data_IF_082022735396
#
_entry.id   IF_082022735396
#
_cell.length_a   1.000
_cell.length_b   1.000
_cell.length_c   1.000
_cell.angle_alpha   90.00
_cell.angle_beta   90.00
_cell.angle_gamma   90.00
#
_symmetry.space_group_name_H-M   'P 1'
#
loop_
_entity.id
_entity.type
_entity.pdbx_description
1 polymer ?
#
# COMPACT_ATOMS: atom_id res chain seq x y z
N UNK A 1 -85.47 -12.36 -12.04
CA UNK A 1 -84.96 -10.85 -10.80
C UNK A 1 -83.81 -11.92 -10.70
N UNK A 2 -83.04 -11.01 -10.54
CA UNK A 2 -81.82 -11.30 -9.03
C UNK A 2 -80.79 -12.79 -9.37
N UNK A 3 -79.50 -12.28 -9.37
CA UNK A 3 -78.27 -13.14 -9.32
C UNK A 3 -77.27 -13.16 -8.37
N UNK A 4 -76.40 -14.16 -8.00
CA UNK A 4 -75.36 -13.98 -7.05
C UNK A 4 -75.64 -14.66 -5.79
N UNK A 5 -74.95 -15.79 -5.34
CA UNK A 5 -73.53 -15.81 -5.37
C UNK A 5 -72.74 -16.91 -4.97
N UNK A 6 -71.92 -17.30 -5.80
CA UNK A 6 -71.03 -18.24 -4.87
C UNK A 6 -69.34 -17.46 -4.78
N UNK A 7 -68.69 -17.89 -3.46
CA UNK A 7 -68.01 -17.44 -2.96
C UNK A 7 -66.78 -17.99 -3.11
N UNK A 8 -65.83 -17.60 -4.10
CA UNK A 8 -64.30 -17.59 -4.35
C UNK A 8 -63.78 -18.01 -3.16
N UNK A 9 -62.82 -18.86 -2.18
CA UNK A 9 -61.79 -18.75 -1.67
C UNK A 9 -60.47 -18.17 -2.31
N UNK A 10 -59.90 -17.35 -2.16
CA UNK A 10 -58.26 -16.81 -2.45
C UNK A 10 -57.83 -16.91 -1.60
N UNK A 11 -56.82 -17.92 -1.20
CA UNK A 11 -55.53 -18.37 -0.61
C UNK A 11 -54.57 -17.39 -1.12
N UNK A 12 -53.98 -16.34 -0.37
CA UNK A 12 -52.61 -15.39 -0.69
C UNK A 12 -51.42 -16.16 -0.26
N UNK A 13 -51.22 -17.06 -1.55
CA UNK A 13 -49.83 -17.62 -0.88
C UNK A 13 -48.80 -16.34 -1.28
N UNK A 14 -48.87 -15.87 0.12
CA UNK A 14 -47.14 -14.55 0.11
C UNK A 14 -46.27 -15.83 -0.43
N UNK A 15 -45.72 -15.76 -1.26
CA UNK A 15 -44.23 -16.33 -2.06
C UNK A 15 -43.17 -15.32 -1.41
N UNK A 16 -42.44 -15.52 0.33
CA UNK A 16 -41.39 -15.28 0.26
C UNK A 16 -40.48 -15.62 -0.54
N UNK A 17 -40.00 -14.89 -1.66
CA UNK A 17 -38.66 -15.19 -2.37
C UNK A 17 -37.52 -14.91 -1.32
N UNK A 18 -37.12 -15.95 -0.76
CA UNK A 18 -35.69 -15.97 0.08
C UNK A 18 -34.81 -15.31 -1.26
N UNK A 19 -34.21 -13.60 -1.25
CA UNK A 19 -33.27 -13.69 -1.61
C UNK A 19 -32.38 -14.17 -1.39
N UNK A 20 -31.18 -14.36 -1.80
CA UNK A 20 -29.54 -14.99 -1.72
C UNK A 20 -29.14 -13.89 -0.28
N UNK A 21 -29.12 -13.68 1.04
CA UNK A 21 -28.46 -12.59 1.53
C UNK A 21 -27.00 -12.99 1.13
N UNK A 22 -26.53 -11.53 0.96
CA UNK A 22 -24.92 -11.69 -0.15
C UNK A 22 -24.45 -11.97 1.09
N UNK A 23 -23.44 -13.12 1.00
CA UNK A 23 -22.58 -13.26 2.27
C UNK A 23 -21.86 -12.23 1.98
N UNK A 24 -21.49 -11.40 2.82
CA UNK A 24 -20.16 -10.11 2.60
C UNK A 24 -18.58 -10.62 2.22
N UNK A 25 -18.39 -10.95 1.15
CA UNK A 25 -17.38 -11.64 0.90
C UNK A 25 -16.00 -11.28 1.86
N UNK A 26 -15.40 -11.74 2.50
CA UNK A 26 -14.34 -10.73 2.85
C UNK A 26 -12.97 -10.63 1.43
N UNK A 27 -12.14 -9.92 1.08
CA UNK A 27 -11.59 -9.61 0.12
C UNK A 27 -10.65 -10.65 0.79
N UNK A 28 -10.05 -11.18 -0.85
CA UNK A 28 -8.61 -12.50 -0.38
C UNK A 28 -8.09 -11.45 -1.59
N UNK A 29 -6.62 -12.34 -1.14
CA UNK A 29 -5.34 -12.00 -1.80
C UNK A 29 -6.16 -12.57 -3.55
N UNK A 30 -6.15 -12.00 -4.52
CA UNK A 30 -6.77 -12.31 -5.85
C UNK A 30 -5.91 -13.46 -6.40
N UNK A 31 -6.10 -14.75 -7.02
CA UNK A 31 -5.40 -16.14 -7.82
C UNK A 31 -5.38 -15.63 -9.29
N UNK A 32 -4.59 -14.89 -9.64
CA UNK A 32 -4.74 -14.66 -10.90
C UNK A 32 -3.56 -16.08 -12.00
N UNK A 33 -4.25 -15.96 -13.13
CA UNK A 33 -4.18 -16.83 -14.24
C UNK A 33 -3.77 -15.98 -15.80
N UNK A 34 -2.16 -16.83 -15.76
CA UNK A 34 -1.49 -16.54 -16.91
C UNK A 34 -2.22 -16.31 -17.97
N UNK A 35 -3.21 -16.97 -18.69
CA UNK A 35 -3.84 -17.16 -19.76
C UNK A 35 -5.25 -15.56 -19.28
N UNK A 36 -5.09 -14.71 -18.42
CA UNK A 36 -5.93 -13.55 -18.62
C UNK A 36 -5.20 -12.55 -19.38
N UNK A 37 -3.80 -12.82 -19.25
CA UNK A 37 -2.44 -11.97 -19.88
C UNK A 37 -2.72 -11.23 -21.25
N UNK A 38 -3.00 -10.14 -21.22
CA UNK A 38 -3.14 -8.81 -22.37
C UNK A 38 -1.47 -9.49 -23.78
N UNK A 39 -2.52 -9.33 -24.84
CA UNK A 39 -1.38 -9.05 -26.02
C UNK A 39 0.00 -8.25 -25.56
N UNK A 40 0.61 -8.63 -26.15
CA UNK A 40 1.98 -7.06 -26.30
C UNK A 40 1.51 -6.68 -27.37
N UNK A 41 0.67 -5.87 -27.43
CA UNK A 41 0.36 -5.34 -28.55
C UNK A 41 1.13 -3.77 -28.81
N UNK A 42 0.64 -2.96 -30.02
CA UNK A 42 2.03 -1.52 -29.75
C UNK A 42 1.10 -0.41 -28.38
N UNK A 43 2.10 -0.10 -27.87
CA UNK A 43 1.80 1.02 -26.77
C UNK A 43 0.80 2.01 -27.36
N UNK A 44 -0.02 2.01 -26.70
CA UNK A 44 -0.82 2.89 -26.62
C UNK A 44 -2.16 3.17 -25.67
N UNK A 45 -3.21 4.52 -24.94
CA UNK A 45 -4.03 4.68 -24.15
C UNK A 45 -5.50 3.38 -24.63
N UNK A 46 -6.27 3.43 -23.49
CA UNK A 46 -7.10 2.57 -23.47
C UNK A 46 -8.66 3.34 -24.40
N UNK A 47 -8.54 4.58 -24.75
CA UNK A 47 -9.54 5.05 -25.51
C UNK A 47 -8.29 7.11 -26.09
N UNK A 48 -8.54 7.52 -26.64
CA UNK A 48 -8.47 8.55 -27.00
C UNK A 48 -8.29 10.16 -25.75
N UNK A 49 -7.26 10.31 -25.66
CA UNK A 49 -6.33 11.55 -24.55
C UNK A 49 -6.20 12.41 -24.93
N UNK A 50 -7.00 13.41 -24.21
CA UNK A 50 -6.66 14.74 -24.90
C UNK A 50 -5.74 15.96 -23.59
N UNK A 51 -5.14 16.54 -23.72
CA UNK A 51 -4.09 17.34 -22.82
C UNK A 51 -5.19 18.34 -22.24
N UNK A 52 -4.87 18.23 -21.26
CA UNK A 52 -6.12 19.33 -20.32
C UNK A 52 -4.90 19.99 -19.40
N UNK A 53 -3.76 20.07 -19.13
CA UNK A 53 -2.88 21.32 -17.78
C UNK A 53 -1.53 21.55 -19.14
N UNK A 54 -0.67 22.29 -18.51
CA UNK A 54 0.28 22.81 -18.47
C UNK A 54 1.07 21.91 -17.65
N UNK A 55 2.48 21.05 -18.44
CA UNK A 55 3.41 20.53 -17.69
C UNK A 55 3.91 21.09 -16.59
N UNK A 56 3.81 20.25 -15.50
CA UNK A 56 4.48 20.67 -14.18
C UNK A 56 6.72 20.32 -14.56
N UNK A 57 7.41 21.20 -13.97
CA UNK A 57 8.95 20.94 -13.55
C UNK A 57 8.79 21.43 -12.16
N UNK A 58 9.73 20.51 -11.18
CA UNK A 58 9.67 20.74 -10.20
C UNK A 58 10.95 21.35 -9.97
N UNK A 59 11.67 22.18 -8.68
CA UNK A 59 12.42 23.26 -8.40
C UNK A 59 13.25 22.92 -7.53
N UNK A 60 14.11 23.62 -6.46
CA UNK A 60 14.91 23.41 -5.36
C UNK A 60 14.31 24.58 -4.23
N UNK A 61 14.05 23.51 -2.84
CA UNK A 61 13.88 24.39 -1.92
C UNK A 61 14.84 25.59 -1.72
N UNK A 62 14.43 26.66 -1.15
CA UNK A 62 15.18 27.87 -0.73
C UNK A 62 16.14 26.93 0.22
N UNK A 63 17.65 27.26 0.13
CA UNK A 63 18.62 27.11 1.55
C UNK A 63 19.10 25.30 1.19
N UNK A 64 18.86 24.65 0.31
CA UNK A 64 19.23 23.64 -0.31
C UNK A 64 20.21 23.45 -0.67
N UNK A 65 21.16 22.27 0.04
CA UNK A 65 22.91 21.91 -0.11
C UNK A 65 22.89 20.50 -0.88
N UNK A 66 22.59 21.08 -2.64
CA UNK A 66 22.39 19.85 -3.06
C UNK A 66 23.71 19.24 -3.17
N UNK A 67 24.95 19.43 -2.74
CA UNK A 67 26.28 18.85 -2.87
C UNK A 67 26.39 18.15 -1.97
N UNK A 68 25.72 17.88 -0.63
CA UNK A 68 25.39 16.75 0.03
C UNK A 68 24.67 15.66 -0.45
N UNK A 69 25.31 14.46 0.24
CA UNK A 69 24.45 13.12 0.11
C UNK A 69 23.08 13.57 0.62
N UNK A 70 21.96 12.75 -0.46
CA UNK A 70 20.68 13.01 -0.13
C UNK A 70 20.47 11.69 1.12
N UNK A 71 19.64 12.62 2.29
CA UNK A 71 19.93 11.68 3.74
C UNK A 71 19.07 9.93 3.12
N UNK A 72 17.89 9.67 2.76
CA UNK A 72 17.49 8.52 2.12
C UNK A 72 19.19 7.78 1.69
N UNK A 73 20.17 8.12 0.83
CA UNK A 73 21.05 7.33 0.58
C UNK A 73 22.00 6.94 2.00
N UNK A 74 22.24 7.72 2.52
CA UNK A 74 23.07 7.70 4.11
C UNK A 74 22.18 6.50 4.68
N UNK A 75 20.52 6.58 4.50
CA UNK A 75 20.10 5.65 5.97
C UNK A 75 20.22 4.31 5.24
N UNK A 76 20.04 4.22 3.84
CA UNK A 76 19.94 3.07 3.38
C UNK A 76 21.59 2.66 3.04
N UNK A 77 22.73 3.10 3.13
CA UNK A 77 24.41 2.87 3.03
C UNK A 77 24.48 3.02 1.90
N UNK A 78 24.43 3.70 0.86
CA UNK A 78 23.95 3.04 -0.99
C UNK A 78 25.50 3.03 -1.14
N UNK A 79 26.30 4.05 -0.37
CA UNK A 79 27.97 4.03 -0.75
C UNK A 79 28.62 2.72 -0.14
N UNK A 80 28.40 2.21 0.71
CA UNK A 80 28.83 1.08 1.21
C UNK A 80 28.25 -0.30 0.41
N UNK A 81 26.91 -0.29 -0.18
CA UNK A 81 26.13 -1.52 -1.00
C UNK A 81 26.31 -1.10 -2.27
N UNK A 82 26.98 -0.25 -2.71
CA UNK A 82 28.17 -0.06 -4.20
C UNK A 82 29.07 -0.58 -4.22
N UNK A 83 29.84 -1.39 -3.13
CA UNK A 83 31.03 -1.62 -3.07
C UNK A 83 30.98 -3.33 -3.33
N UNK A 84 29.24 -4.02 -3.47
CA UNK A 84 29.08 -4.83 -3.57
C UNK A 84 28.23 -4.97 -5.21
N UNK A 85 27.71 -4.25 -5.74
CA UNK A 85 27.16 -4.16 -6.68
C UNK A 85 26.34 -2.96 -7.37
N UNK A 86 26.64 -2.41 -8.44
CA UNK A 86 26.29 -1.26 -9.09
C UNK A 86 24.69 -1.60 -10.30
N UNK A 87 24.38 -2.32 -10.14
CA UNK A 87 23.05 -3.01 -10.88
C UNK A 87 23.80 -3.16 -12.57
N UNK A 88 25.05 -3.67 -12.83
CA UNK A 88 25.29 -3.42 -13.93
C UNK A 88 24.28 -4.67 -14.49
N UNK A 89 24.23 -4.87 -16.21
CA UNK A 89 24.02 -5.65 -16.82
C UNK A 89 22.30 -6.06 -16.19
N UNK A 90 21.61 -5.09 -15.29
CA UNK A 90 20.49 -5.16 -15.27
C UNK A 90 19.53 -3.79 -16.04
N UNK A 91 17.98 -4.53 -16.45
CA UNK A 91 17.23 -3.55 -17.37
C UNK A 91 16.32 -3.18 -16.09
N UNK A 92 15.99 -2.24 -15.97
CA UNK A 92 14.47 -1.85 -14.82
C UNK A 92 14.09 -0.85 -16.18
N UNK A 93 12.33 -0.88 -15.78
CA UNK A 93 11.32 -0.85 -16.60
C UNK A 93 10.44 0.47 -15.33
N UNK A 94 10.45 1.30 -15.95
CA UNK A 94 9.95 2.74 -14.66
C UNK A 94 8.44 2.78 -15.35
N UNK A 95 7.67 2.31 -15.19
CA UNK A 95 6.00 2.68 -15.39
C UNK A 95 5.56 4.08 -14.90
N UNK A 96 5.37 4.76 -15.43
CA UNK A 96 5.27 6.14 -14.68
C UNK A 96 4.84 6.85 -15.64
N UNK A 97 5.31 8.42 -15.21
CA UNK A 97 4.52 9.40 -16.38
C UNK A 97 5.16 9.78 -17.57
N UNK A 98 6.19 8.62 -17.57
CA UNK A 98 7.14 9.14 -18.76
C UNK A 98 8.83 9.58 -17.98
N UNK A 99 9.70 9.75 -18.53
CA UNK A 99 11.42 9.96 -18.00
C UNK A 99 12.22 10.43 -19.17
N UNK A 100 12.34 11.78 -18.84
CA UNK A 100 12.64 12.73 -19.37
C UNK A 100 14.57 12.04 -19.71
N UNK A 101 14.77 12.37 -21.34
CA UNK A 101 16.13 11.61 -21.58
C UNK A 101 17.18 12.46 -20.80
N UNK A 102 18.50 12.40 -19.80
CA UNK A 102 19.52 12.33 -19.04
C UNK A 102 20.60 12.11 -19.85
N UNK A 103 22.03 12.98 -19.35
CA UNK A 103 23.15 12.75 -19.35
C UNK A 103 23.54 11.86 -18.69
N UNK A 104 22.48 11.51 -17.39
CA UNK A 104 23.00 10.95 -15.79
C UNK A 104 22.41 9.79 -15.91
N UNK A 105 20.99 9.32 -16.71
CA UNK A 105 20.87 8.08 -16.95
C UNK A 105 21.42 7.85 -18.76
N UNK A 106 22.56 7.16 -18.77
CA UNK A 106 23.07 6.38 -20.30
C UNK A 106 22.26 5.51 -20.42
N UNK A 107 22.05 5.63 -22.29
CA UNK A 107 21.36 4.25 -22.56
C UNK A 107 20.14 3.73 -22.40
N UNK A 108 19.26 5.01 -21.95
CA UNK A 108 17.91 5.05 -21.74
C UNK A 108 17.42 4.11 -22.69
N UNK A 109 16.10 3.29 -22.56
CA UNK A 109 15.31 2.77 -23.80
C UNK A 109 13.87 3.15 -23.62
N UNK A 110 13.55 3.46 -25.13
CA UNK A 110 11.94 4.07 -25.04
C UNK A 110 11.25 2.98 -24.87
N UNK A 111 10.34 2.58 -24.10
CA UNK A 111 9.24 1.54 -23.24
C UNK A 111 7.81 1.83 -23.78
N UNK A 112 7.83 2.74 -24.61
CA UNK A 112 6.41 3.31 -25.48
C UNK A 112 5.88 4.01 -24.52
N UNK A 113 4.38 4.68 -25.32
CA UNK A 113 3.50 5.72 -24.39
C UNK A 113 1.87 5.38 -24.41
N UNK A 114 1.72 5.13 -23.18
CA UNK A 114 -0.05 4.68 -22.93
C UNK A 114 -1.03 5.94 -22.80
N UNK A 115 -0.54 7.48 -23.19
CA UNK A 115 -1.01 8.68 -22.65
C UNK A 115 -1.31 9.27 -23.88
N UNK A 116 -0.41 9.66 -24.68
CA UNK A 116 -0.28 10.17 -25.97
C UNK A 116 1.20 9.70 -27.08
N UNK A 117 0.97 8.40 -27.25
CA UNK A 117 1.70 8.19 -29.15
C UNK A 117 1.34 8.88 -30.00
N UNK A 118 0.13 9.24 -30.42
CA UNK A 118 0.21 10.30 -31.83
C UNK A 118 0.70 11.81 -31.65
N UNK A 119 1.31 12.06 -30.71
CA UNK A 119 2.20 13.16 -30.55
C UNK A 119 3.77 12.57 -31.06
N UNK A 120 3.87 11.31 -31.35
CA UNK A 120 5.30 10.90 -31.41
C UNK A 120 6.58 10.62 -30.60
N UNK A 121 5.67 11.00 -28.88
CA UNK A 121 5.79 10.44 -27.77
C UNK A 121 6.56 8.85 -27.59
N UNK A 122 6.96 7.95 -27.12
CA UNK A 122 7.84 6.48 -26.62
C UNK A 122 8.37 6.35 -25.29
N UNK A 123 7.63 7.34 -24.42
CA UNK A 123 7.85 7.31 -23.31
C UNK A 123 8.94 8.33 -22.43
N UNK A 124 9.73 9.11 -23.49
CA UNK A 124 10.77 9.59 -23.00
C UNK A 124 10.13 11.57 -22.97
N UNK A 125 8.78 11.95 -23.05
CA UNK A 125 8.15 12.87 -22.61
C UNK A 125 7.59 12.42 -21.56
N UNK A 126 8.54 13.68 -20.31
CA UNK A 126 7.64 13.51 -18.50
C UNK A 126 7.11 15.15 -18.85
N UNK A 127 6.01 15.38 -18.29
CA UNK A 127 5.05 16.16 -18.53
C UNK A 127 4.99 16.67 -17.04
N UNK A 128 5.22 15.95 -15.81
CA UNK A 128 4.89 16.20 -14.24
C UNK A 128 6.20 16.04 -13.79
N UNK A 129 7.47 15.32 -14.32
CA UNK A 129 8.48 14.97 -13.11
C UNK A 129 8.72 14.16 -12.95
N UNK A 130 7.63 12.90 -12.50
CA UNK A 130 7.52 12.02 -11.47
C UNK A 130 8.24 11.17 -11.95
N UNK A 131 8.29 10.16 -13.30
CA UNK A 131 9.04 9.33 -13.76
C UNK A 131 10.75 9.64 -13.77
N UNK A 132 10.66 11.07 -13.84
CA UNK A 132 12.32 11.48 -14.00
C UNK A 132 12.92 11.13 -12.90
N UNK A 133 12.13 11.93 -12.32
CA UNK A 133 12.51 11.57 -10.44
C UNK A 133 12.77 10.20 -10.03
N UNK A 134 12.05 9.43 -10.40
CA UNK A 134 11.78 7.87 -10.17
C UNK A 134 13.27 7.39 -10.69
N UNK A 135 13.18 7.56 -12.13
CA UNK A 135 14.26 6.90 -13.04
C UNK A 135 15.47 7.53 -12.10
N UNK A 136 16.07 8.39 -11.51
CA UNK A 136 17.06 8.93 -11.12
C UNK A 136 17.00 8.76 -10.04
N UNK A 137 16.40 8.23 -9.13
CA UNK A 137 16.55 7.45 -7.67
C UNK A 137 17.28 5.76 -7.86
N UNK A 138 16.60 5.26 -9.31
CA UNK A 138 17.32 4.29 -9.32
C UNK A 138 18.29 4.27 -9.86
N UNK A 139 18.51 5.06 -10.95
CA UNK A 139 19.74 4.78 -12.42
C UNK A 139 20.85 6.25 -12.23
N UNK A 140 20.30 7.11 -11.32
CA UNK A 140 21.46 8.00 -11.62
C UNK A 140 22.70 8.03 -11.79
N UNK A 141 23.44 7.81 -12.97
CA UNK A 141 25.24 7.87 -12.23
C UNK A 141 25.56 9.65 -11.95
N UNK A 142 26.70 9.38 -11.20
CA UNK A 142 27.28 9.99 -10.25
C UNK A 142 27.62 11.54 -10.54
N UNK A 143 27.85 12.82 -10.19
CA UNK A 143 27.87 13.86 -11.04
C UNK A 143 28.93 14.73 -9.78
N UNK A 144 29.66 15.37 -10.40
CA UNK A 144 31.03 16.08 -9.21
C UNK A 144 30.06 17.34 -8.50
N UNK A 145 28.77 17.84 -9.49
CA UNK A 145 27.96 18.97 -8.60
C UNK A 145 27.37 18.50 -8.02
N UNK A 146 26.78 17.68 -7.37
CA UNK A 146 25.85 17.36 -6.23
C UNK A 146 25.83 16.21 -5.37
N UNK A 147 25.00 15.36 -4.50
CA UNK A 147 25.55 14.58 -3.71
C UNK A 147 24.70 13.19 -4.48
N UNK A 148 23.92 13.20 -5.48
CA UNK A 148 23.21 12.30 -6.20
C UNK A 148 24.40 11.42 -6.62
N UNK A 149 23.57 9.79 -6.19
CA UNK A 149 23.75 8.70 -6.33
C UNK A 149 22.85 7.93 -6.99
N UNK A 150 22.12 7.36 -8.06
CA UNK A 150 20.94 5.95 -7.63
C UNK A 150 21.68 5.16 -7.27
N UNK A 151 20.33 4.27 -7.03
CA UNK A 151 20.55 3.13 -6.14
C UNK A 151 21.66 2.16 -7.03
N UNK A 152 21.17 1.73 -8.18
CA UNK A 152 21.90 1.04 -9.14
C UNK A 152 22.07 2.45 -10.43
N UNK A 153 23.13 2.95 -10.08
CA UNK A 153 23.74 3.37 -11.29
C UNK A 153 24.16 2.82 -12.71
N UNK A 154 24.02 1.79 -12.68
CA UNK A 154 24.92 1.12 -13.83
C UNK A 154 23.72 -0.06 -14.36
N UNK A 155 22.79 0.11 -13.88
CA UNK A 155 21.30 -0.57 -14.65
C UNK A 155 21.29 0.37 -15.75
N UNK A 156 20.07 -0.16 -16.42
CA UNK A 156 19.78 0.48 -17.67
C UNK A 156 18.21 0.86 -17.76
N UNK A 157 17.40 1.87 -17.77
CA UNK A 157 16.23 2.50 -17.37
C UNK A 157 15.56 2.04 -18.88
N UNK A 158 14.14 1.72 -18.57
CA UNK A 158 13.41 1.67 -20.18
C UNK A 158 12.17 2.85 -19.46
N UNK A 159 11.87 3.43 -20.23
CA UNK A 159 11.03 4.38 -19.64
C UNK A 159 9.90 4.46 -20.78
N UNK A 160 8.45 3.66 -19.62
CA UNK A 160 7.22 3.53 -19.99
C UNK A 160 6.27 4.86 -19.75
N UNK A 161 6.03 5.15 -20.38
CA UNK A 161 5.02 6.62 -19.72
C UNK A 161 3.44 5.93 -20.18
N UNK A 162 2.46 5.55 -18.65
CA UNK A 162 1.93 4.90 -18.35
C UNK A 162 0.28 5.87 -17.80
N UNK A 163 0.67 6.91 -17.00
CA UNK A 163 -0.40 7.78 -16.45
C UNK A 163 0.18 9.18 -16.89
N UNK A 164 -0.66 10.28 -16.39
CA UNK A 164 -0.07 11.69 -17.05
C UNK A 164 -1.42 12.23 -16.25
N UNK A 165 -1.31 13.50 -15.17
CA UNK A 165 -2.21 14.74 -14.94
C UNK A 165 -2.44 15.50 -15.55
N UNK A 166 -1.58 15.70 -16.86
CA UNK A 166 -1.72 16.83 -17.60
C UNK A 166 -2.71 16.25 -19.04
N UNK A 167 -2.87 14.89 -18.60
CA UNK A 167 -4.04 14.33 -19.79
C UNK A 167 -5.17 13.53 -19.16
N UNK A 168 -6.03 14.17 -20.19
CA UNK A 168 -7.84 13.19 -19.57
C UNK A 168 -8.40 12.25 -20.71
N UNK A 169 -9.24 11.03 -20.62
CA UNK A 169 -9.45 10.85 -21.54
C UNK A 169 -10.62 11.75 -22.38
N UNK A 170 -10.59 11.69 -23.62
CA UNK A 170 -11.30 12.90 -24.63
C UNK A 170 -12.53 12.78 -24.30
N UNK A 171 -13.53 11.36 -24.21
CA UNK A 171 -14.25 10.96 -24.48
C UNK A 171 -15.18 10.61 -22.84
N UNK A 172 -16.36 11.13 -22.74
CA UNK A 172 -16.85 10.84 -21.26
C UNK A 172 -17.05 9.21 -21.90
N UNK A 173 -16.93 8.45 -20.55
CA UNK A 173 -17.66 7.04 -20.08
C UNK A 173 -19.08 6.94 -20.67
N UNK A 174 -19.44 6.05 -21.64
CA UNK A 174 -21.07 5.84 -22.38
C UNK A 174 -21.33 5.17 -21.33
N UNK A 175 -20.64 5.11 -19.96
CA UNK A 175 -22.16 4.36 -19.02
C UNK A 175 -21.14 4.75 -17.57
N UNK A 176 -21.51 5.90 -16.67
CA UNK A 176 -20.91 6.38 -15.63
C UNK A 176 -21.33 5.55 -14.25
N UNK A 177 -22.07 4.54 -14.54
CA UNK A 177 -22.41 4.14 -13.06
C UNK A 177 -21.73 2.35 -13.40
N UNK A 178 -21.20 1.94 -14.69
CA UNK A 178 -20.16 1.11 -14.77
C UNK A 178 -19.01 1.16 -14.43
N UNK A 179 -18.59 0.38 -12.98
CA UNK A 179 -16.96 0.45 -12.71
C UNK A 179 -15.67 0.32 -13.86
N UNK A 180 -16.53 -0.69 -14.52
CA UNK A 180 -15.10 -0.84 -15.72
C UNK A 180 -15.28 0.11 -16.82
N UNK A 181 -15.90 0.97 -17.28
CA UNK A 181 -16.35 2.20 -18.02
C UNK A 181 -15.51 3.32 -17.64
N UNK A 182 -14.72 3.31 -16.04
CA UNK A 182 -13.89 4.29 -15.33
C UNK A 182 -12.85 4.53 -15.72
N UNK A 183 -12.10 5.86 -15.52
CA UNK A 183 -10.99 5.89 -15.68
C UNK A 183 -9.82 4.83 -15.27
N UNK A 184 -10.23 5.05 -13.98
CA UNK A 184 -9.06 3.57 -13.48
C UNK A 184 -9.18 2.70 -13.81
N UNK A 185 -10.81 2.09 -14.62
CA UNK A 185 -10.19 0.19 -15.22
C UNK A 185 -9.84 1.13 -16.63
N UNK A 186 -9.40 1.53 -17.16
CA UNK A 186 -8.91 2.06 -18.61
C UNK A 186 -7.21 2.43 -17.59
N UNK A 187 -7.17 2.64 -16.43
CA UNK A 187 -5.60 2.84 -16.27
C UNK A 187 -5.18 1.37 -15.66
N UNK A 188 -6.12 0.62 -15.16
CA UNK A 188 -5.79 -0.87 -15.06
C UNK A 188 -5.26 -2.36 -16.00
N UNK A 189 -6.47 -1.38 -17.57
CA UNK A 189 -5.79 -1.91 -18.31
C UNK A 189 -4.54 -1.73 -19.58
N UNK A 190 -4.27 -0.34 -19.20
CA UNK A 190 -2.86 -0.15 -19.70
C UNK A 190 -1.60 -0.34 -18.89
N UNK A 191 -2.18 -0.44 -17.58
CA UNK A 191 -0.78 -1.27 -16.68
C UNK A 191 -0.85 -2.60 -17.36
N UNK A 192 -1.80 -2.91 -17.29
CA UNK A 192 -1.28 -4.50 -17.52
C UNK A 192 -1.07 -5.13 -18.95
N UNK A 193 -1.36 -4.05 -19.92
CA UNK A 193 -0.30 -4.09 -21.44
C UNK A 193 1.18 -3.60 -21.25
N UNK A 194 1.22 -2.49 -20.37
CA UNK A 194 2.62 -1.95 -20.33
C UNK A 194 3.45 -2.91 -19.01
N UNK A 195 2.90 -4.26 -18.13
CA UNK A 195 3.57 -4.62 -17.98
C UNK A 195 4.28 -5.76 -18.68
N UNK A 196 3.25 -6.37 -19.65
CA UNK A 196 3.53 -6.82 -20.27
C UNK A 196 4.92 -7.10 -21.61
N UNK A 197 4.33 -5.72 -21.68
CA UNK A 197 5.55 -4.83 -22.79
C UNK A 197 6.90 -5.11 -22.18
N UNK A 198 6.60 -4.53 -20.60
CA UNK A 198 7.96 -3.89 -20.05
C UNK A 198 9.04 -5.56 -19.74
N UNK A 199 7.97 -6.90 -19.53
CA UNK A 199 8.60 -7.84 -19.33
C UNK A 199 9.77 -8.45 -20.84
N UNK A 200 8.74 -8.45 -21.94
CA UNK A 200 8.90 -8.73 -23.47
C UNK A 200 9.88 -7.85 -24.08
N UNK A 201 10.55 -6.03 -23.29
CA UNK A 201 11.68 -5.81 -23.59
C UNK A 201 12.51 -6.00 -22.40
N UNK A 202 12.57 -7.22 -21.74
CA UNK A 202 13.47 -7.75 -21.28
C UNK A 202 13.54 -7.11 -19.66
N UNK A 203 13.22 -6.18 -18.99
CA UNK A 203 13.46 -5.97 -18.04
C UNK A 203 13.45 -7.05 -16.47
N UNK A 204 14.52 -7.50 -16.01
CA UNK A 204 14.51 -8.02 -14.58
C UNK A 204 13.77 -7.32 -13.64
N UNK A 205 13.66 -6.20 -13.77
CA UNK A 205 12.86 -5.24 -12.56
C UNK A 205 11.96 -4.62 -13.26
N UNK A 206 10.61 -4.21 -12.30
CA UNK A 206 9.57 -3.41 -13.16
C UNK A 206 9.06 -2.39 -12.14
N UNK A 207 9.17 -1.10 -12.28
CA UNK A 207 9.00 -0.30 -10.97
C UNK A 207 7.64 -0.13 -11.52
N UNK A 208 6.72 0.16 -10.61
CA UNK A 208 5.35 0.35 -10.81
C UNK A 208 4.90 1.75 -10.05
N UNK A 209 5.27 2.86 -10.12
CA UNK A 209 4.67 4.31 -9.67
C UNK A 209 3.35 4.44 -9.37
N UNK A 210 3.05 3.83 -10.31
CA UNK A 210 1.58 3.99 -10.36
C UNK A 210 0.26 3.15 -9.78
N UNK A 211 -0.43 4.04 -9.25
CA UNK A 211 -1.40 3.48 -8.06
C UNK A 211 -2.93 3.62 -8.84
N UNK A 212 -3.59 2.47 -8.70
CA UNK A 212 -5.19 2.65 -9.11
C UNK A 212 -6.04 2.07 -7.60
N UNK A 213 -6.45 2.73 -6.86
CA UNK A 213 -7.22 2.84 -5.75
C UNK A 213 -8.64 2.49 -5.79
N UNK A 214 -9.60 1.31 -5.76
CA UNK A 214 -10.22 0.71 -5.86
C UNK A 214 -11.31 0.03 -4.46
N UNK A 215 -12.45 0.59 -4.17
CA UNK A 215 -13.54 0.55 -3.48
C UNK A 215 -13.89 -1.05 -3.54
N UNK A 216 -13.72 -1.32 -2.42
CA UNK A 216 -14.47 -2.80 -2.24
C UNK A 216 -15.95 -2.90 -3.07
N UNK A 217 -16.94 -1.98 -2.33
CA UNK A 217 -17.92 -1.90 -2.65
C UNK A 217 -17.82 -1.74 -4.05
N UNK A 218 -17.47 -1.19 -5.55
CA UNK A 218 -17.59 -0.97 -6.62
C UNK A 218 -16.45 -1.53 -6.91
N UNK A 219 -16.41 -3.10 -7.00
CA UNK A 219 -14.96 -3.74 -7.50
C UNK A 219 -14.93 -3.29 -9.14
N UNK A 220 -13.74 -3.29 -10.04
CA UNK A 220 -13.20 -2.88 -10.98
C UNK A 220 -12.86 -4.64 -11.54
N UNK A 221 -12.85 -4.96 -12.70
CA UNK A 221 -12.42 -6.12 -13.43
C UNK A 221 -10.88 -6.07 -13.81
N UNK A 222 -10.14 -7.03 -12.54
CA UNK A 222 -8.38 -6.63 -13.13
C UNK A 222 -7.81 -8.00 -13.82
N UNK A 223 -8.64 -9.00 -14.20
CA UNK A 223 -7.91 -10.33 -14.43
C UNK A 223 -6.79 -10.07 -15.29
N UNK A 224 -6.70 -9.56 -16.33
CA UNK A 224 -5.97 -8.84 -17.11
C UNK A 224 -4.63 -8.54 -16.86
N UNK A 225 -4.85 -7.44 -15.34
CA UNK A 225 -3.65 -7.16 -15.12
C UNK A 225 -3.13 -7.98 -14.05
N UNK A 226 -3.77 -8.85 -13.37
CA UNK A 226 -3.61 -9.95 -12.54
C UNK A 226 -2.47 -11.61 -13.36
N UNK A 227 -3.06 -11.42 -14.72
CA UNK A 227 -2.41 -12.36 -15.96
C UNK A 227 -0.94 -11.56 -16.07
N UNK A 228 -1.01 -10.26 -16.19
CA UNK A 228 0.12 -9.87 -16.71
C UNK A 228 1.29 -9.81 -15.81
N UNK A 229 1.08 -9.48 -14.52
CA UNK A 229 1.97 -9.62 -13.25
C UNK A 229 2.11 -11.12 -13.57
N UNK A 230 1.19 -12.07 -13.33
CA UNK A 230 1.77 -13.62 -13.57
C UNK A 230 2.48 -13.58 -14.54
N UNK A 231 2.38 -13.32 -15.63
CA UNK A 231 3.50 -13.48 -16.83
C UNK A 231 4.74 -12.47 -16.76
N UNK A 232 4.96 -11.65 -15.69
CA UNK A 232 5.90 -10.68 -15.81
C UNK A 232 7.25 -11.86 -14.35
N UNK A 233 6.54 -12.32 -13.73
CA UNK A 233 7.53 -12.90 -12.65
C UNK A 233 6.84 -14.10 -12.78
N UNK A 234 6.52 -14.68 -13.23
CA UNK A 234 6.33 -16.45 -13.35
C UNK A 234 6.99 -17.12 -14.80
N UNK A 235 6.69 -15.96 -15.89
CA UNK A 235 6.95 -16.50 -17.07
C UNK A 235 8.73 -15.46 -17.68
N UNK A 236 8.69 -14.15 -17.28
CA UNK A 236 9.97 -13.75 -17.79
C UNK A 236 10.72 -13.45 -16.88
N UNK A 237 10.40 -13.77 -15.49
CA UNK A 237 11.27 -13.62 -14.62
C UNK A 237 11.86 -12.01 -14.25
N UNK A 238 10.56 -11.28 -13.94
CA UNK A 238 10.59 -10.36 -14.11
C UNK A 238 10.09 -9.49 -12.67
N UNK A 239 10.97 -9.56 -11.69
CA UNK A 239 10.27 -8.58 -10.03
C UNK A 239 9.22 -7.31 -10.16
N UNK A 240 8.04 -6.99 -9.62
CA UNK A 240 7.16 -5.89 -9.85
C UNK A 240 7.60 -5.80 -8.61
N UNK A 241 8.42 -4.06 -8.78
CA UNK A 241 7.90 -3.62 -7.32
C UNK A 241 6.89 -2.43 -7.56
N UNK A 242 6.04 -2.28 -6.74
CA UNK A 242 4.95 -1.13 -6.84
C UNK A 242 4.75 -0.22 -6.04
N UNK A 243 4.21 1.06 -5.85
CA UNK A 243 4.04 1.80 -4.51
C UNK A 243 2.71 1.18 -3.89
N UNK A 244 2.67 1.30 -2.60
CA UNK A 244 1.57 0.92 -1.88
C UNK A 244 -0.13 1.55 -2.07
N UNK A 245 0.70 2.71 -2.54
CA UNK A 245 -0.56 3.87 -2.75
C UNK A 245 -0.28 5.46 -1.25
N UNK A 246 -0.58 6.40 -1.58
CA UNK A 246 -0.54 7.41 -0.53
C UNK A 246 -2.10 7.94 -0.30
N UNK A 247 -2.18 8.07 1.11
CA UNK A 247 -3.65 8.91 1.67
C UNK A 247 -3.29 10.54 1.38
N UNK A 248 -4.36 11.22 0.76
CA UNK A 248 -4.57 12.64 0.91
C UNK A 248 -3.20 13.22 0.06
N UNK A 249 -2.76 12.49 -0.91
CA UNK A 249 -2.04 12.45 -1.83
C UNK A 249 -1.74 14.38 -2.55
N UNK A 250 -1.16 15.26 -2.21
CA UNK A 250 -0.97 16.32 -2.34
C UNK A 250 0.59 16.55 -2.65
N UNK A 251 1.45 15.72 -2.76
CA UNK A 251 2.66 15.99 -3.31
C UNK A 251 3.12 14.66 -3.88
N UNK A 252 2.31 13.92 -4.40
CA UNK A 252 2.98 12.23 -5.59
C UNK A 252 1.24 12.58 -6.15
N UNK A 253 1.19 13.41 -7.19
CA UNK A 253 -0.07 13.57 -7.32
C UNK A 253 0.01 12.70 -8.87
N UNK A 254 1.26 12.62 -9.87
CA UNK A 254 0.94 12.02 -10.90
C UNK A 254 1.04 10.64 -10.62
N UNK A 255 1.13 10.15 -10.02
CA UNK A 255 0.88 8.31 -9.64
C UNK A 255 -0.47 8.02 -9.82
N UNK A 256 -1.48 9.17 -9.40
CA UNK A 256 -2.95 8.28 -9.54
C UNK A 256 -3.85 8.32 -8.22
N UNK A 257 -3.46 9.01 -7.27
CA UNK A 257 -3.73 8.47 -5.53
C UNK A 257 -4.79 8.94 -5.23
N UNK A 258 -5.71 9.57 -6.11
CA UNK A 258 -6.62 10.31 -6.08
C UNK A 258 -8.30 9.62 -5.04
N UNK A 259 -8.33 8.35 -4.92
CA UNK A 259 -9.06 7.80 -4.36
C UNK A 259 -8.73 6.89 -3.09
N UNK A 260 -7.37 6.93 -2.13
CA UNK A 260 -6.79 6.27 -1.95
C UNK A 260 -7.29 6.41 -0.29
N UNK A 261 -7.53 5.46 0.17
CA UNK A 261 -7.40 5.49 1.86
C UNK A 261 -6.71 4.38 2.23
N UNK A 262 -6.82 4.45 3.90
CA UNK A 262 -5.72 3.83 4.57
C UNK A 262 -6.83 2.79 4.72
N UNK A 263 -6.55 1.28 4.57
CA UNK A 263 -7.38 0.43 5.51
C UNK A 263 -6.94 0.32 6.89
N UNK A 264 -7.70 -0.59 7.69
CA UNK A 264 -7.50 -0.44 9.27
C UNK A 264 -6.29 -1.59 9.56
N UNK A 265 -5.73 -1.38 10.24
CA UNK A 265 -4.54 -2.04 10.87
C UNK A 265 -4.97 -3.41 11.13
N UNK A 266 -4.26 -4.16 11.56
CA UNK A 266 -4.07 -5.40 11.74
C UNK A 266 -5.63 -5.54 13.15
N UNK A 267 -6.44 -6.26 12.93
CA UNK A 267 -7.41 -6.69 13.85
C UNK A 267 -6.84 -7.90 15.39
N UNK A 268 -6.64 -7.61 16.37
CA UNK A 268 -6.01 -8.53 17.43
C UNK A 268 -7.16 -9.54 17.80
N UNK A 269 -8.22 -9.27 17.76
CA UNK A 269 -9.65 -9.95 18.06
C UNK A 269 -10.21 -10.93 16.98
N UNK A 270 -9.38 -11.19 15.28
CA UNK A 270 -9.12 -11.98 14.50
C UNK A 270 -7.55 -12.71 14.18
N UNK A 271 -7.40 -13.24 15.16
CA UNK A 271 -5.66 -13.85 14.52
C UNK A 271 -5.76 -15.16 13.47
N UNK A 272 -6.58 -15.21 12.99
CA UNK A 272 -6.74 -16.17 11.83
C UNK A 272 -6.38 -15.20 10.42
N UNK A 273 -6.56 -13.96 10.52
CA UNK A 273 -6.50 -12.95 9.59
C UNK A 273 -5.37 -11.97 10.42
N UNK A 274 -4.13 -12.47 10.19
CA UNK A 274 -3.35 -11.46 11.40
C UNK A 274 -2.91 -10.04 10.38
N UNK A 275 -3.53 -9.72 9.26
CA UNK A 275 -3.26 -8.77 7.98
C UNK A 275 -4.54 -7.75 8.09
N UNK A 276 -5.44 -8.57 8.53
CA UNK A 276 -6.95 -7.87 8.04
C UNK A 276 -7.33 -7.64 6.88
N UNK A 277 -7.41 -8.94 6.43
CA UNK A 277 -7.84 -9.16 4.73
C UNK A 277 -9.44 -8.59 4.51
N UNK A 278 -10.13 -9.05 5.54
CA UNK A 278 -11.24 -9.29 5.73
C UNK A 278 -11.88 -7.21 6.13
N UNK A 279 -10.67 -6.41 6.59
CA UNK A 279 -11.13 -4.68 7.16
C UNK A 279 -11.19 -4.43 5.92
N UNK A 280 -10.56 -4.65 5.05
CA UNK A 280 -10.23 -3.76 3.65
C UNK A 280 -11.40 -3.45 2.99
N UNK A 281 -11.45 -1.89 2.36
CA UNK A 281 -12.12 -1.01 2.33
C UNK A 281 -11.97 -0.69 0.80
N UNK A 282 -10.58 -0.19 0.46
CA UNK A 282 -9.82 0.14 -0.60
C UNK A 282 -8.81 -1.14 -0.94
N UNK A 283 -8.86 -1.18 -2.25
CA UNK A 283 -8.01 -2.17 -2.53
C UNK A 283 -6.65 -1.31 -3.60
N UNK A 284 -5.42 -1.55 -3.73
CA UNK A 284 -4.27 -0.84 -3.94
C UNK A 284 -4.08 -1.61 -4.94
N UNK A 285 -4.34 -1.16 -6.16
CA UNK A 285 -3.71 -1.73 -7.63
C UNK A 285 -2.60 -0.94 -8.32
N UNK A 286 -1.22 -2.04 -8.43
CA UNK A 286 -1.32 -3.47 -8.57
C UNK A 286 -0.76 -3.94 -7.02
N UNK A 287 -1.09 -3.45 -6.07
CA UNK A 287 -0.27 -3.88 -4.75
C UNK A 287 -0.84 -5.17 -3.94
N UNK A 288 -1.90 -4.91 -4.16
CA UNK A 288 -3.05 -6.25 -3.44
C UNK A 288 -2.06 -7.69 -4.35
N UNK A 289 -1.91 -7.62 -5.36
CA UNK A 289 -1.23 -8.90 -5.65
C UNK A 289 -0.40 -9.36 -5.22
N UNK A 290 -0.30 -9.36 -3.65
CA UNK A 290 0.47 -9.72 -2.89
C UNK A 290 1.77 -10.55 -3.20
N UNK A 291 1.57 -12.22 -4.21
CA UNK A 291 2.12 -13.12 -4.35
C UNK A 291 3.02 -12.67 -5.65
N UNK A 292 3.06 -11.77 -6.33
CA UNK A 292 3.53 -11.13 -7.62
C UNK A 292 3.83 -9.87 -7.12
N UNK A 293 3.65 -9.48 -5.99
CA UNK A 293 4.07 -7.39 -6.13
C UNK A 293 4.55 -7.45 -5.12
N UNK A 294 6.11 -7.15 -4.97
CA UNK A 294 6.48 -6.38 -4.05
C UNK A 294 5.91 -4.94 -3.47
N UNK A 295 4.66 -4.84 -2.95
CA UNK A 295 4.51 -3.52 -2.29
C UNK A 295 5.42 -2.81 -1.16
N UNK A 296 5.75 -1.49 -1.66
CA UNK A 296 6.10 -0.65 -0.70
C UNK A 296 5.77 0.61 -0.08
N UNK A 297 5.70 0.79 1.05
CA UNK A 297 5.15 1.66 1.88
C UNK A 297 6.07 2.52 2.10
N UNK A 298 6.07 3.63 2.70
CA UNK A 298 6.94 4.61 2.70
C UNK A 298 7.59 5.12 4.31
N UNK A 299 8.80 5.43 4.93
CA UNK A 299 9.21 5.85 5.93
C UNK A 299 10.20 7.38 5.63
N UNK A 300 10.41 7.75 6.82
CA UNK A 300 11.50 9.18 6.37
C UNK A 300 12.90 8.74 6.30
N UNK A 301 13.95 9.37 6.16
CA UNK A 301 15.09 8.52 6.22
C UNK A 301 15.60 8.33 7.46
N UNK A 302 15.00 8.78 8.48
CA UNK A 302 15.25 7.63 10.63
C UNK A 302 14.08 6.77 10.48
N UNK A 303 13.37 6.29 9.81
CA UNK A 303 12.73 4.66 10.05
C UNK A 303 11.39 5.42 10.53
N UNK A 304 11.01 6.48 10.52
CA UNK A 304 9.47 6.56 11.04
C UNK A 304 8.60 6.50 9.83
N UNK A 305 7.42 5.69 10.25
CA UNK A 305 6.46 5.55 9.32
C UNK A 305 5.95 7.00 8.95
N UNK A 306 5.14 7.13 7.27
CA UNK A 306 4.67 8.21 7.40
C UNK A 306 3.16 8.01 6.80
N UNK A 307 2.43 8.76 7.78
CA UNK A 307 1.00 8.65 8.20
C UNK A 307 0.18 8.66 6.66
N UNK A 308 0.67 9.12 5.55
CA UNK A 308 -0.03 9.52 4.49
C UNK A 308 0.67 8.07 3.51
N UNK A 309 1.17 6.90 3.95
CA UNK A 309 1.69 5.53 3.08
C UNK A 309 0.15 4.91 3.71
N UNK A 310 -0.37 4.46 2.49
CA UNK A 310 -1.57 3.89 2.55
C UNK A 310 -1.08 2.33 2.98
N UNK A 311 -2.74 2.52 4.63
CA UNK A 311 -2.29 0.97 4.58
C UNK A 311 -3.10 0.08 4.38
N UNK A 312 -2.63 -1.33 4.06
CA UNK A 312 -2.88 -2.55 3.28
C UNK A 312 -2.19 -3.70 4.07
N UNK A 313 -3.18 -5.00 4.05
CA UNK A 313 -2.63 -5.94 4.05
C UNK A 313 -1.20 -7.26 3.04
N UNK A 314 -0.99 -6.17 2.45
CA UNK A 314 -0.50 -6.77 0.56
C UNK A 314 1.11 -5.71 1.16
N UNK A 315 1.57 -4.81 2.05
CA UNK A 315 2.50 -4.28 2.37
C UNK A 315 3.71 -4.97 2.64
N UNK A 316 4.57 -5.65 2.05
CA UNK A 316 5.84 -6.20 2.36
C UNK A 316 6.88 -5.64 3.02
N UNK A 317 7.28 -4.69 2.76
CA UNK A 317 8.21 -3.39 3.42
C UNK A 317 8.43 -1.86 2.80
N UNK A 318 9.29 -1.24 3.31
CA UNK A 318 9.38 0.40 3.36
C UNK A 318 10.37 0.70 2.46
N UNK A 319 10.72 1.81 1.72
CA UNK A 319 11.87 2.17 1.55
C UNK A 319 11.74 3.56 2.16
N UNK A 320 12.99 4.44 1.38
CA UNK A 320 12.77 5.91 2.05
C UNK A 320 12.00 6.63 1.00
N UNK A 321 10.54 7.35 1.41
CA UNK A 321 9.53 8.03 0.68
C UNK A 321 9.40 10.10 0.86
N UNK A 322 11.05 10.47 1.26
CA UNK A 322 10.75 11.77 2.00
C UNK A 322 12.06 11.95 1.93
N UNK A 323 12.34 13.87 1.77
CA UNK A 323 14.31 13.95 1.85
C UNK A 323 14.85 13.96 0.24
N UNK A 324 13.59 13.43 -0.64
CA UNK A 324 13.60 13.24 -2.22
C UNK A 324 14.94 14.26 -2.27
N UNK A 325 16.37 13.94 -3.08
CA UNK A 325 16.81 14.66 -4.00
C UNK A 325 16.92 13.68 -5.13
N UNK A 326 16.44 14.35 -6.86
CA UNK A 326 16.75 13.51 -7.79
C UNK A 326 16.56 14.21 -9.38
N UNK A 327 16.50 13.70 -10.52
CA UNK A 327 16.82 14.40 -11.29
C UNK A 327 15.50 14.96 -12.24
N UNK A 328 15.83 16.70 -12.49
CA UNK A 328 15.25 17.26 -13.32
C UNK A 328 14.32 16.90 -14.15
N UNK A 329 13.25 17.38 -14.22
CA UNK A 329 12.44 17.15 -15.87
C UNK A 329 12.57 18.23 -16.84
N UNK A 330 13.32 19.45 -16.09
CA UNK A 330 13.13 21.12 -16.24
C UNK A 330 14.48 21.43 -17.32
N UNK A 331 15.45 20.62 -16.91
CA UNK A 331 16.95 20.89 -16.85
C UNK A 331 17.69 19.56 -16.71
N UNK A 332 19.56 19.49 -17.15
CA UNK A 332 19.78 18.16 -16.94
C UNK A 332 20.63 18.74 -15.43
N UNK A 333 20.01 19.51 -14.35
CA UNK A 333 20.12 19.21 -13.07
C UNK A 333 19.21 18.64 -11.79
N UNK A 334 20.05 18.64 -10.44
CA UNK A 334 18.82 17.50 -9.37
C UNK A 334 18.06 18.80 -8.61
N UNK A 335 16.80 18.30 -8.66
CA UNK A 335 15.69 19.05 -7.82
C UNK A 335 15.26 18.54 -6.22
N UNK A 336 14.98 18.94 -5.51
CA UNK A 336 14.24 18.57 -4.11
C UNK A 336 12.46 18.46 -3.89
N UNK A 337 12.12 19.31 -4.91
CA UNK A 337 10.73 19.97 -4.73
C UNK A 337 10.18 19.77 -5.66
N UNK A 338 8.72 19.69 -5.45
CA UNK A 338 7.88 20.03 -6.74
C UNK A 338 6.57 20.81 -6.49
N UNK A 339 5.71 21.45 -7.57
CA UNK A 339 4.93 22.18 -7.43
C UNK A 339 3.90 21.75 -6.27
N UNK A 340 3.41 22.63 -5.69
CA UNK A 340 2.28 21.79 -3.74
C UNK A 340 0.82 22.68 -5.00
N UNK A 341 -0.20 22.03 -4.51
CA UNK A 341 -1.59 22.56 -4.84
C UNK A 341 -1.64 23.71 -4.15
N UNK A 342 -1.32 24.62 -3.10
CA UNK A 342 -1.86 25.98 -3.18
C UNK A 342 -0.51 26.58 -3.99
N UNK A 343 -0.08 26.48 -4.68
CA UNK A 343 1.35 27.21 -4.87
C UNK A 343 2.75 27.05 -4.22
N UNK A 344 3.89 27.48 -5.17
CA UNK A 344 4.72 27.50 -4.41
C UNK A 344 5.50 25.74 -4.51
N UNK A 345 6.79 25.56 -4.30
CA UNK A 345 7.42 24.55 -4.46
C UNK A 345 7.64 23.44 -2.51
N UNK A 346 7.06 22.46 -2.70
CA UNK A 346 7.11 21.63 -1.48
C UNK A 346 8.04 20.59 -1.54
N UNK A 347 8.30 19.93 -0.11
CA UNK A 347 9.32 18.84 -0.39
C UNK A 347 8.77 16.91 -1.12
N UNK A 348 9.68 16.69 -1.96
CA UNK A 348 9.04 15.00 -2.24
C UNK A 348 8.92 14.18 -1.75
N UNK A 349 7.86 13.84 -1.81
CA UNK A 349 7.35 12.81 -0.58
C UNK A 349 6.48 11.84 -1.50
N UNK A 350 6.39 10.45 -1.34
CA UNK A 350 5.10 9.49 -1.65
C UNK A 350 5.91 8.03 -1.81
N UNK A 351 5.46 6.89 -1.90
CA UNK A 351 5.43 5.75 -2.27
C UNK A 351 5.90 5.48 -3.47
N UNK A 352 5.57 6.02 -4.56
CA UNK A 352 6.39 5.85 -5.72
C UNK A 352 8.41 5.72 -5.49
N UNK A 353 8.68 7.06 -4.62
CA UNK A 353 9.64 7.29 -4.22
C UNK A 353 10.47 6.16 -3.59
N UNK A 354 9.86 5.45 -2.76
CA UNK A 354 10.23 4.29 -2.07
C UNK A 354 10.50 3.24 -2.74
N UNK A 355 9.17 3.02 -3.68
CA UNK A 355 9.67 1.86 -4.49
C UNK A 355 10.47 1.59 -5.55
N UNK A 356 10.92 3.20 -5.89
CA UNK A 356 12.00 3.49 -6.93
C UNK A 356 13.14 2.78 -5.97
N UNK A 357 13.26 3.01 -4.54
CA UNK A 357 15.15 2.78 -3.86
C UNK A 357 14.52 1.10 -3.85
N UNK A 358 13.79 0.70 -3.63
CA UNK A 358 13.22 -1.10 -3.89
C UNK A 358 13.52 -1.59 -4.72
N UNK A 359 13.23 -1.11 -6.22
CA UNK A 359 13.96 -1.38 -7.51
C UNK A 359 15.19 -1.20 -7.91
N UNK A 360 15.75 -0.45 -7.15
CA UNK A 360 17.25 0.37 -6.99
C UNK A 360 17.84 -1.12 -6.70
N UNK A 361 17.56 -1.71 -5.05
CA UNK A 361 18.06 -2.76 -4.28
C UNK A 361 17.77 -3.70 -5.38
N UNK A 362 16.67 -3.77 -5.83
CA UNK A 362 16.59 -5.31 -6.56
C UNK A 362 16.99 -5.50 -7.87
N UNK A 363 17.54 -4.64 -8.77
CA UNK A 363 18.85 -4.63 -9.28
C UNK A 363 20.06 -4.51 -9.00
N UNK A 364 20.68 -3.93 -7.67
CA UNK A 364 21.86 -4.87 -7.28
C UNK A 364 21.91 -6.17 -6.92
N UNK A 365 20.93 -6.40 -6.47
CA UNK A 365 20.90 -7.67 -6.50
C UNK A 365 20.61 -8.49 -7.12
N UNK A 366 20.02 -8.17 -8.26
CA UNK A 366 19.67 -9.14 -9.88
C UNK A 366 21.62 -9.03 -10.38
N UNK A 367 21.98 -7.79 -10.47
CA UNK A 367 23.44 -8.21 -10.99
C UNK A 367 24.33 -8.81 -10.06
N UNK A 368 24.23 -9.16 -8.97
CA UNK A 368 25.38 -9.88 -7.79
C UNK A 368 24.76 -10.98 -7.68
N UNK A 369 23.76 -11.43 -7.72
CA UNK A 369 23.20 -12.69 -8.19
C UNK A 369 21.96 -12.96 -8.94
N UNK A 370 22.56 -13.36 -10.39
CA UNK A 370 22.20 -13.14 -11.60
C UNK A 370 20.81 -14.35 -11.80
N UNK A 371 21.67 -15.59 -11.17
CA UNK A 371 20.33 -16.68 -10.75
C UNK A 371 19.52 -16.76 -9.63
N UNK A 372 19.23 -15.47 -9.09
CA UNK A 372 17.85 -15.84 -8.35
C UNK A 372 16.38 -15.40 -9.01
N UNK A 373 15.79 -16.27 -8.88
CA UNK A 373 14.57 -15.51 -9.55
C UNK A 373 13.83 -14.13 -9.01
N UNK A 374 13.01 -13.86 -9.48
CA UNK A 374 12.18 -12.61 -9.09
C UNK A 374 11.61 -12.86 -7.66
N UNK A 375 11.34 -13.85 -7.09
CA UNK A 375 10.73 -14.45 -5.58
C UNK A 375 11.36 -14.61 -4.84
N UNK A 376 12.56 -15.21 -5.45
CA UNK A 376 14.30 -15.55 -4.69
C UNK A 376 14.76 -13.68 -4.13
N UNK A 377 14.83 -13.06 -5.08
CA UNK A 377 14.92 -11.59 -4.58
C UNK A 377 14.00 -10.79 -4.07
N UNK A 378 12.81 -11.02 -4.07
CA UNK A 378 11.71 -10.24 -3.14
C UNK A 378 11.90 -11.13 -1.78
N UNK A 379 11.83 -12.62 -1.71
CA UNK A 379 12.32 -13.02 -0.58
C UNK A 379 13.29 -12.46 0.54
N UNK A 380 14.54 -11.97 -0.52
CA UNK A 380 15.82 -11.92 0.10
C UNK A 380 15.65 -10.21 0.45
N UNK A 381 14.71 -9.47 0.01
CA UNK A 381 14.65 -7.90 0.49
C UNK A 381 14.10 -7.79 1.71
N UNK A 382 12.83 -8.83 1.87
CA UNK A 382 11.48 -8.94 2.48
C UNK A 382 12.28 -9.26 4.52
N UNK A 383 13.50 -10.53 3.98
CA UNK A 383 13.64 -11.19 5.04
C UNK A 383 15.15 -10.35 5.73
N UNK A 384 15.85 -9.35 4.79
CA UNK A 384 16.70 -8.71 5.36
C UNK A 384 16.18 -7.31 5.83
N UNK A 385 15.03 -6.84 6.11
CA UNK A 385 14.35 -5.47 6.38
C UNK A 385 14.29 -5.36 7.50
N UNK A 386 14.49 -4.77 8.16
CA UNK A 386 14.48 -4.02 9.81
C UNK A 386 12.92 -4.16 9.84
N UNK A 387 12.89 -5.07 10.61
CA UNK A 387 11.19 -5.32 11.23
C UNK A 387 10.71 -4.46 12.26
N UNK A 388 9.30 -3.89 12.07
CA UNK A 388 8.50 -3.62 12.70
C UNK A 388 8.71 -4.03 14.08
N UNK A 389 8.04 -3.74 15.75
CA UNK A 389 8.10 -4.81 17.09
C UNK A 389 7.11 -5.49 17.17
N UNK A 390 6.01 -5.70 16.08
CA UNK A 390 5.60 -6.83 15.85
C UNK A 390 5.89 -7.76 14.36
N UNK A 391 6.96 -7.79 13.91
CA UNK A 391 7.42 -8.53 13.00
C UNK A 391 7.15 -8.22 11.62
N UNK A 392 5.85 -7.85 11.58
CA UNK A 392 5.18 -7.11 10.22
C UNK A 392 4.01 -6.01 10.85
N UNK A 393 3.39 -5.16 10.08
CA UNK A 393 2.91 -4.50 9.70
C UNK A 393 1.99 -4.35 8.55
N UNK A 394 0.75 -3.05 8.58
CA UNK A 394 -0.09 -3.01 7.33
C UNK A 394 0.48 -1.83 6.56
N UNK A 395 1.61 -1.16 7.46
CA UNK A 395 2.25 0.58 7.07
C UNK A 395 3.63 0.13 6.15
N UNK A 396 4.02 -0.88 6.58
CA UNK A 396 5.39 -1.23 6.51
C UNK A 396 6.15 -1.86 5.77
N UNK A 397 5.31 -3.12 6.55
CA UNK A 397 5.52 -4.61 6.32
C UNK A 397 6.86 -4.96 7.15
N UNK A 398 7.61 -6.11 6.60
CA UNK A 398 8.71 -6.16 7.33
C UNK A 398 9.87 -4.99 7.68
N UNK A 399 9.12 -3.59 7.11
CA UNK A 399 10.03 -2.49 7.44
C UNK A 399 10.82 -2.07 6.33
N UNK A 400 11.91 -1.17 6.68
CA UNK A 400 13.04 -0.52 6.12
C UNK A 400 13.68 -1.44 5.82
N UNK A 401 13.78 -1.10 4.21
CA UNK A 401 15.17 -2.43 3.46
C UNK A 401 16.63 -1.90 3.89
N UNK A 402 17.02 -3.02 4.13
CA UNK A 402 18.31 -3.12 4.32
C UNK A 402 19.19 -3.82 3.26
N UNK A 403 19.73 -2.76 2.07
CA UNK A 403 20.76 -2.94 1.06
C UNK A 403 21.83 -3.73 1.35
N UNK A 404 22.64 -3.18 2.38
CA UNK A 404 24.29 -3.80 2.55
C UNK A 404 23.41 -5.49 3.40
N UNK A 405 22.60 -5.75 4.12
CA UNK A 405 22.37 -7.03 4.66
C UNK A 405 21.86 -7.79 3.58
N UNK A 406 20.61 -7.15 2.71
CA UNK A 406 20.68 -7.53 1.78
C UNK A 406 21.06 -8.28 0.65
N UNK A 407 22.74 -7.62 0.35
CA UNK A 407 23.80 -8.11 -0.65
C UNK A 407 24.57 -8.88 0.04
N UNK A 408 25.15 -9.32 1.32
CA UNK A 408 26.39 -9.83 1.95
C UNK A 408 25.82 -10.59 2.84
N UNK A 409 24.19 -10.75 3.55
CA UNK A 409 23.63 -12.22 4.18
C UNK A 409 23.68 -13.51 3.77
N UNK A 410 23.76 -14.44 4.75
CA UNK A 410 23.12 -15.59 3.69
C UNK A 410 21.73 -15.75 4.10
N UNK A 411 20.60 -16.25 3.03
CA UNK A 411 19.20 -16.12 3.15
C UNK A 411 18.85 -17.37 2.91
N UNK A 412 18.25 -18.16 4.01
CA UNK A 412 17.69 -19.63 3.51
C UNK A 412 16.71 -19.49 2.11
N UNK A 413 16.81 -20.52 1.10
CA UNK A 413 16.23 -20.35 0.02
C UNK A 413 14.90 -20.48 0.51
N UNK A 414 14.01 -21.17 1.51
CA UNK A 414 12.63 -21.56 1.56
C UNK A 414 12.23 -20.82 2.06
N UNK A 415 11.81 -19.04 1.36
CA UNK A 415 11.07 -18.11 1.55
C UNK A 415 10.90 -17.55 2.89
N UNK A 416 10.22 -16.38 2.95
CA UNK A 416 10.30 -15.38 4.27
C UNK A 416 9.65 -16.06 5.16
N UNK A 417 10.05 -16.43 6.91
CA UNK A 417 9.39 -16.72 7.47
C UNK A 417 7.79 -16.48 7.38
N UNK A 418 6.92 -17.28 7.57
CA UNK A 418 5.59 -17.07 8.10
C UNK A 418 5.23 -16.37 9.41
N UNK A 419 4.56 -15.38 9.31
CA UNK A 419 3.59 -14.54 10.58
C UNK A 419 3.04 -15.22 11.79
N UNK A 420 3.73 -15.54 12.24
CA UNK A 420 3.38 -16.91 13.83
C UNK A 420 3.26 -15.51 14.82
N UNK A 421 1.98 -14.93 14.76
CA UNK A 421 1.35 -14.18 15.35
C UNK A 421 1.10 -14.96 16.89
N UNK A 422 2.05 -15.36 17.80
CA UNK A 422 1.91 -15.99 19.14
C UNK A 422 1.02 -14.88 19.72
N UNK A 423 -0.54 -15.52 19.62
CA UNK A 423 -1.56 -15.11 20.66
C UNK A 423 -1.11 -15.04 21.81
N UNK A 424 -0.23 -14.71 23.03
CA UNK A 424 -0.19 -14.65 24.18
C UNK A 424 -1.38 -14.59 24.40
N UNK A 425 -2.06 -15.36 25.31
CA UNK A 425 -3.20 -15.19 26.52
C UNK A 425 -2.58 -14.15 27.19
N UNK A 426 -2.65 -12.72 27.73
CA UNK A 426 -2.68 -12.06 28.56
C UNK A 426 -3.59 -12.99 29.39
N UNK A 427 -2.67 -13.03 30.48
CA UNK A 427 -3.22 -13.95 32.26
C UNK A 427 -3.31 -13.05 33.23
N UNK A 428 -4.56 -12.32 32.74
CA UNK A 428 -4.85 -11.07 33.66
C UNK A 428 -4.60 -11.64 35.26
N UNK A 429 -4.21 -11.45 36.27
CA UNK A 429 -4.15 -11.94 37.37
C UNK A 429 -5.77 -11.86 37.58
N UNK A 430 -6.71 -12.53 38.49
CA UNK A 430 -8.00 -13.06 38.73
C UNK A 430 -8.59 -11.86 39.95
N UNK A 431 -9.51 -10.70 39.28
CA UNK A 431 -9.67 -9.60 40.24
C UNK A 431 -9.57 -9.92 41.47
N UNK A 432 -8.78 -9.00 42.50
CA UNK A 432 -9.27 -9.45 43.81
C UNK A 432 -10.38 -10.05 44.18
N UNK A 433 -11.11 -10.73 44.94
CA UNK A 433 -12.26 -11.08 45.20
C UNK A 433 -12.81 -9.92 46.04
N UNK A 434 -14.49 -9.52 45.68
CA UNK A 434 -14.98 -8.80 46.38
C UNK A 434 -15.31 -8.45 47.61
N UNK A 435 -14.71 -7.66 48.47
CA UNK A 435 -14.90 -7.24 49.74
C UNK A 435 -15.73 -7.77 50.60
N UNK A 436 -16.18 -9.00 51.10
CA UNK A 436 -16.57 -9.97 51.89
C UNK A 436 -17.76 -9.23 52.65
N UNK A 437 -18.38 -9.25 52.37
CA UNK A 437 -19.59 -8.10 53.11
C UNK A 437 -20.17 -9.12 54.08
N UNK A 438 -20.28 -10.54 54.11
CA UNK A 438 -20.85 -11.48 55.32
C UNK A 438 -20.48 -11.05 56.78
N UNK A 439 -19.19 -10.60 57.12
CA UNK A 439 -19.38 -10.07 57.97
C UNK A 439 -20.10 -8.40 58.97
N UNK A 440 -20.13 -7.52 58.30
CA UNK A 440 -20.87 -6.29 58.55
C UNK A 440 -22.33 -6.58 58.22
N UNK A 441 -23.10 -7.69 57.89
CA UNK A 441 -24.97 -8.11 57.61
C UNK A 441 -24.27 -8.76 58.89
N UNK A 442 -23.02 -9.99 59.36
CA UNK A 442 -24.01 -10.76 60.45
C UNK A 442 -23.66 -9.75 61.79
N UNK A 443 -23.09 -8.47 61.23
CA UNK A 443 -22.82 -7.72 62.72
C UNK A 443 -23.98 -7.07 62.57
N UNK A 444 -24.48 -6.46 61.54
CA UNK A 444 -25.78 -5.60 61.99
C UNK A 444 -26.97 -6.75 62.40
N UNK A 445 -27.58 -8.00 61.62
CA UNK A 445 -28.45 -8.21 62.14
C UNK A 445 -28.15 -8.79 63.56
N UNK A 446 -26.78 -9.12 64.08
CA UNK A 446 -26.41 -9.29 65.80
C UNK A 446 -27.32 -8.39 66.46
N UNK A 447 -26.92 -6.94 65.99
CA UNK A 447 -26.54 -5.87 66.42
C UNK A 447 -28.38 -5.86 66.52
N UNK A 448 -29.40 -5.76 65.37
CA UNK A 448 -30.45 -5.99 65.09
C UNK A 448 -31.45 -6.16 65.81
N UNK A 449 -31.04 -7.98 66.37
CA UNK A 449 -31.47 -8.86 67.22
C UNK A 449 -31.39 -8.55 68.58
N UNK A 450 -30.32 -8.23 69.32
CA UNK A 450 -30.08 -8.23 70.45
C UNK A 450 -30.43 -6.40 70.88
N UNK A 451 -30.91 -5.77 69.88
CA UNK A 451 -32.29 -4.44 70.02
C UNK A 451 -32.83 -4.68 70.16
N UNK A 452 -33.41 -5.46 69.49
CA UNK A 452 -34.86 -6.10 69.28
C UNK A 452 -35.46 -7.21 70.91
N UNK A 453 -34.53 -7.72 71.30
CA UNK A 453 -34.68 -8.45 72.40
C UNK A 453 -34.74 -7.02 73.36
N UNK A 454 -33.94 -6.16 73.72
CA UNK A 454 -33.90 -5.24 74.67
C UNK A 454 -35.16 -4.40 74.61
N UNK A 455 -35.17 -4.21 73.48
CA UNK A 455 -36.76 -3.39 73.31
C UNK A 455 -37.98 -4.15 73.89
N UNK A 456 -37.84 -5.69 73.00
CA UNK A 456 -39.28 -6.82 73.68
C UNK A 456 -39.10 -6.78 75.11
N UNK A 457 -38.07 -6.80 76.26
CA UNK A 457 -37.82 -7.05 77.25
C UNK A 457 -38.18 -5.75 78.22
N UNK A 458 -37.88 -4.71 77.71
CA UNK A 458 -38.36 -3.42 78.40
C UNK A 458 -39.78 -3.15 77.97
N UNK A 459 -40.49 -3.54 76.98
CA UNK A 459 -41.63 -3.56 76.49
C UNK A 459 -42.66 -4.65 77.71
N UNK A 460 -42.02 -5.42 77.94
CA UNK A 460 -42.60 -6.57 78.94
C UNK A 460 -42.46 -5.80 80.29
N UNK A 461 -41.56 -5.61 81.08
CA UNK A 461 -41.15 -5.09 82.02
C UNK A 461 -42.35 -3.63 81.92
N UNK A 462 -42.47 -2.75 81.10
CA UNK A 462 -43.16 -1.78 81.31
C UNK A 462 -44.72 -2.38 81.31
N UNK A 463 -44.74 -2.91 81.05
CA UNK A 463 -46.30 -4.02 80.54
C UNK A 463 -46.66 -4.66 82.03
N UNK A 464 -45.60 -5.27 82.46
CA UNK A 464 -45.50 -6.01 83.87
C UNK A 464 -45.80 -5.42 85.37
N UNK A 465 -45.09 -4.37 84.89
CA UNK A 465 -44.49 -3.30 85.84
C UNK A 465 -46.13 -2.33 86.01
N UNK A 466 -46.47 -1.88 85.11
CA UNK A 466 -47.80 -0.88 85.50
C UNK A 466 -49.12 -1.50 85.82
N UNK A 467 -49.21 -3.13 85.77
CA UNK A 467 -50.00 -3.93 87.00
C UNK A 467 -50.13 -4.24 87.97
N UNK A 468 -49.35 -3.32 88.79
CA UNK A 468 -48.60 -4.02 90.58
C UNK A 468 -49.03 -2.25 91.11
N UNK A 469 -49.42 -1.28 90.45
CA UNK A 469 -49.64 0.26 91.01
C UNK A 469 -51.35 0.20 90.66
N UNK A 470 -51.75 -0.32 91.19
CA UNK A 470 -53.48 0.46 91.15
C UNK A 470 -54.29 -0.68 91.53
N UNK A 471 -54.30 -0.91 93.43
CA UNK A 471 -55.49 -1.47 94.02
C UNK A 471 -55.39 -0.49 95.19
#
# INVERSE_FOLDING_TARGET
MAARTAGVLTAVTALVAVAPLGTAGAVQPPHPDVAAAPPDGPPGPDGPMRKNGACAVGGVLPNSDLAKTPPPLTALQIAQAHKFSTGAGVVVAVIDTGVRPQPRLPGMIPGGDYVDPASGSNGFDDCEGHGTLVAGIIGAAPAPTDGLIGVAPNAQIVAIRQTSMAYMPQNQSSNPDDPNNSRTAGDIRTLARAIVHAANLGARVINVSVVSCVKVSNPIDQAALGGALKYAVEVKDALVVAAAGNVNASVDSGAGNQSCKSNPEADPTHPEDPRNWSGVTVVSTPSWFDDLVLSVGFVSPDGVRAENSMAGPWVDVAGPGSGIVSLSNGDNGVINAVPGDQGGLVPIAGTSYAAAYVSGLAALLRSRFPQMTARQVATRIITTAHAPARGVDNVVGRGLIDPVAALTYEVPATGAPAVTVQAAELSLPKPPPPPDTAPKWTAAITIAAVAFVVVAVAIIVTATGVRRGRQ
#
